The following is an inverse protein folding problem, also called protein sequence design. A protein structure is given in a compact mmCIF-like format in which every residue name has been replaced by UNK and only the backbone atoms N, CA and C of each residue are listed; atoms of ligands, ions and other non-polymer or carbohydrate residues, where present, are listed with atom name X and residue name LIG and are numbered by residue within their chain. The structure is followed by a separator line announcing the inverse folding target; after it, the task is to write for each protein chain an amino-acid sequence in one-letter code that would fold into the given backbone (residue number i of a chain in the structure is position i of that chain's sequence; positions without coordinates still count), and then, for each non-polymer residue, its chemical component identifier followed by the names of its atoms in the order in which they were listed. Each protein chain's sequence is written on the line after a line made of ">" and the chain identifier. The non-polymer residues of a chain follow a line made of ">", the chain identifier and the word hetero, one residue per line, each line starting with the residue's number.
data_IF_635063846793
#
_entry.id   IF_635063846793
#
_cell.length_a   1.000
_cell.length_b   1.000
_cell.length_c   1.000
_cell.angle_alpha   90.00
_cell.angle_beta   90.00
_cell.angle_gamma   90.00
#
_symmetry.space_group_name_H-M   'P 1'
#
loop_
_entity.id
_entity.type
_entity.pdbx_description
1 polymer ?
#
# COMPACT_ATOMS: atom_id res chain seq x y z
N UNK A 1 -11.14 -4.42 -7.46
CA UNK A 1 -10.51 -2.93 -6.91
C UNK A 1 -9.67 -3.06 -6.35
N UNK A 2 -8.51 -2.99 -5.57
CA UNK A 2 -7.32 -3.24 -4.51
C UNK A 2 -6.73 -3.77 -5.91
N UNK A 3 -6.47 -4.94 -6.73
CA UNK A 3 -5.86 -5.55 -7.94
C UNK A 3 -5.50 -4.13 -8.93
N UNK A 4 -6.27 -3.40 -9.39
CA UNK A 4 -6.61 -2.29 -10.12
C UNK A 4 -6.02 -0.58 -10.17
N UNK A 5 -6.98 -0.63 -8.99
CA UNK A 5 -7.19 0.86 -8.44
C UNK A 5 -5.98 1.41 -6.73
N UNK A 6 -5.32 2.07 -6.99
CA UNK A 6 -5.02 2.78 -5.98
C UNK A 6 -5.92 3.46 -4.90
N UNK A 7 -5.47 3.16 -4.09
CA UNK A 7 -6.06 4.62 -2.34
C UNK A 7 -4.75 4.95 -1.41
N UNK A 8 -4.04 6.53 -2.38
CA UNK A 8 -2.56 6.42 -2.25
C UNK A 8 -2.86 7.68 -0.84
N UNK A 9 -4.08 7.61 -0.58
CA UNK A 9 -4.41 8.93 0.44
C UNK A 9 -4.79 8.37 2.06
N UNK A 10 -5.15 6.76 1.67
CA UNK A 10 -6.07 6.17 2.86
C UNK A 10 -4.47 5.18 3.75
N UNK A 11 -4.15 5.70 4.90
CA UNK A 11 -3.38 4.95 5.32
C UNK A 11 -4.14 3.47 6.66
N UNK A 12 -3.38 2.63 6.90
CA UNK A 12 -4.64 1.44 7.88
C UNK A 12 -4.91 2.21 9.09
N UNK A 13 -3.93 3.18 9.73
CA UNK A 13 -4.43 3.88 10.73
C UNK A 13 -5.90 4.47 10.34
N UNK A 14 -6.75 5.22 9.11
CA UNK A 14 -7.57 5.32 9.15
C UNK A 14 -8.97 4.23 9.20
N UNK A 15 -8.52 3.10 8.74
CA UNK A 15 -9.77 2.32 9.25
C UNK A 15 -9.85 1.60 10.78
N UNK A 16 -9.14 2.23 11.86
CA UNK A 16 -8.86 2.04 13.32
C UNK A 16 -9.98 2.83 13.62
N UNK A 17 -10.94 2.39 14.95
CA UNK A 17 -12.42 3.10 15.25
C UNK A 17 -13.31 3.37 14.29
N UNK A 18 -13.30 3.18 13.28
CA UNK A 18 -14.07 3.31 11.63
C UNK A 18 -14.65 2.35 11.37
N UNK A 19 -13.69 0.96 11.24
CA UNK A 19 -14.22 -0.20 10.47
C UNK A 19 -13.32 -1.38 11.19
N UNK A 20 -12.45 -0.87 11.68
CA UNK A 20 -11.58 -2.17 12.11
C UNK A 20 -10.90 -1.70 13.56
N UNK A 21 -10.64 -2.93 14.13
CA UNK A 21 -9.70 -2.32 15.77
C UNK A 21 -8.51 -2.26 15.60
N UNK A 22 -7.56 -1.12 16.39
CA UNK A 22 -6.54 -1.63 16.03
C UNK A 22 -5.54 -2.61 16.10
N UNK A 23 -5.71 -4.07 16.47
CA UNK A 23 -5.20 -4.97 16.41
C UNK A 23 -5.59 -5.59 14.92
N UNK A 24 -6.75 -5.94 14.85
CA UNK A 24 -7.10 -6.29 13.56
C UNK A 24 -6.28 -5.02 12.35
N UNK A 25 -6.15 -3.54 12.21
CA UNK A 25 -5.59 -3.07 11.40
C UNK A 25 -4.38 -3.62 11.39
N UNK A 26 -3.58 -3.94 12.67
CA UNK A 26 -1.83 -4.39 12.76
C UNK A 26 -2.13 -5.79 12.04
N UNK A 27 -2.93 -6.24 12.24
CA UNK A 27 -2.94 -7.78 11.53
C UNK A 27 -2.78 -7.71 10.11
N UNK A 28 -3.87 -7.01 9.50
CA UNK A 28 -4.02 -6.68 7.94
C UNK A 28 -3.28 -5.95 7.16
N UNK A 29 -2.18 -5.23 8.13
CA UNK A 29 -1.33 -4.22 7.34
C UNK A 29 -0.04 -5.30 7.30
N UNK A 30 0.16 -5.83 8.40
CA UNK A 30 1.14 -6.94 8.31
C UNK A 30 0.97 -8.36 7.32
N UNK A 31 0.33 -8.31 6.31
CA UNK A 31 0.04 -8.99 5.57
C UNK A 31 0.64 -8.31 4.15
N UNK A 32 1.18 -7.25 4.19
CA UNK A 32 1.57 -6.52 3.19
C UNK A 32 3.57 -6.49 3.81
N UNK A 33 4.13 -6.34 2.80
CA UNK A 33 5.53 -5.81 2.73
C UNK A 33 5.63 -4.16 2.15
N UNK A 34 6.59 -3.55 2.67
CA UNK A 34 6.95 -2.28 2.59
C UNK A 34 8.57 -2.10 1.87
N UNK A 35 8.58 -1.01 1.45
CA UNK A 35 10.32 -0.98 0.96
C UNK A 35 10.32 -0.07 2.56
N UNK A 36 11.77 -0.52 2.88
CA UNK A 36 11.88 0.96 4.14
C UNK A 36 13.70 0.72 3.90
N UNK A 37 14.33 2.04 4.94
CA UNK A 37 15.61 1.93 4.84
C UNK A 37 15.95 3.24 4.17
N UNK A 38 16.93 3.86 4.16
CA UNK A 38 18.25 2.65 4.17
C UNK A 38 18.52 2.01 5.25
N UNK A 39 19.23 1.04 5.38
CA UNK A 39 19.96 0.21 6.42
C UNK A 39 21.49 1.02 6.77
N UNK A 40 21.91 0.24 8.04
CA UNK A 40 23.27 0.58 8.13
C UNK A 40 24.46 0.48 7.29
N UNK A 41 23.97 0.10 6.45
CA UNK A 41 25.10 -0.71 4.56
C UNK A 41 24.61 0.04 3.67
N UNK A 42 23.64 1.42 3.93
CA UNK A 42 22.96 2.05 2.97
C UNK A 42 22.26 0.98 1.82
N UNK A 43 21.51 -0.05 2.12
CA UNK A 43 20.78 -1.15 1.44
C UNK A 43 19.22 -0.69 1.93
N UNK A 44 18.20 -0.54 0.69
CA UNK A 44 16.77 -0.73 1.52
C UNK A 44 16.64 -2.01 1.54
N UNK A 45 15.21 -2.16 2.47
CA UNK A 45 14.67 -3.60 2.69
C UNK A 45 13.41 -3.59 2.78
N UNK A 46 12.84 -4.90 2.78
CA UNK A 46 11.19 -4.71 3.15
C UNK A 46 11.38 -5.68 4.44
N UNK A 47 9.83 -4.77 4.81
CA UNK A 47 9.62 -4.79 6.39
C UNK A 47 7.97 -5.13 6.03
N UNK A 48 7.64 -6.14 7.24
CA UNK A 48 5.93 -5.79 7.07
C UNK A 48 5.35 -4.62 7.43
N UNK A 49 4.44 -4.52 7.08
CA UNK A 49 3.38 -3.02 6.85
C UNK A 49 3.15 -3.07 8.69
N UNK A 50 3.02 -1.82 9.11
CA UNK A 50 2.58 -0.90 10.30
C UNK A 50 1.31 -0.34 9.87
N UNK A 51 0.56 0.47 11.02
CA UNK A 51 -0.70 0.87 10.79
C UNK A 51 -0.84 2.47 10.14
N UNK A 52 1.08 3.03 10.27
CA UNK A 52 0.94 4.25 9.74
C UNK A 52 1.47 4.16 7.88
N UNK A 53 1.59 3.20 7.17
CA UNK A 53 1.95 2.80 6.38
C UNK A 53 0.44 2.95 5.01
N UNK A 54 0.74 3.36 4.18
CA UNK A 54 -0.66 3.78 2.92
C UNK A 54 -1.24 2.28 2.35
N UNK A 55 -1.98 2.20 1.80
CA UNK A 55 -2.02 1.17 1.07
C UNK A 55 -1.35 0.77 -0.31
N UNK A 56 -1.38 -0.33 -0.15
CA UNK A 56 0.04 -1.09 -1.25
C UNK A 56 -0.68 -0.69 -2.90
N UNK A 57 0.59 0.18 -2.98
CA UNK A 57 0.00 0.67 -4.86
C UNK A 57 -0.04 -1.17 -6.12
N UNK A 58 -1.15 -1.45 -6.50
CA UNK A 58 -1.37 -2.42 -7.16
C UNK A 58 -0.09 -2.42 -8.36
N UNK A 59 0.40 -1.65 -8.66
CA UNK A 59 1.40 -0.97 -9.80
C UNK A 59 2.68 -0.07 -9.40
N UNK A 60 3.87 -0.37 -9.67
CA UNK A 60 4.99 0.35 -9.07
C UNK A 60 5.12 1.97 -9.70
N UNK A 61 3.79 2.49 -11.20
CA UNK A 61 4.08 3.15 -11.94
C UNK A 61 2.61 3.47 -12.89
N UNK A 62 2.40 4.60 -13.34
CA UNK A 62 1.72 5.03 -14.19
C UNK A 62 1.80 3.60 -15.57
N UNK A 63 2.91 3.92 -15.95
CA UNK A 63 3.15 2.63 -17.57
C UNK A 63 2.45 1.22 -17.36
N UNK A 64 3.21 0.54 -16.26
CA UNK A 64 2.78 -0.31 -15.90
C UNK A 64 1.41 -0.66 -15.53
N UNK A 65 0.55 0.22 -14.88
CA UNK A 65 -0.75 0.03 -14.54
C UNK A 65 -1.12 0.24 -16.29
N UNK A 66 -1.08 1.31 -17.29
CA UNK A 66 -1.43 1.38 -18.71
C UNK A 66 -1.00 -0.23 -19.14
N UNK A 67 0.19 -0.47 -19.08
CA UNK A 67 0.48 -1.90 -19.90
C UNK A 67 -0.37 -3.09 -19.21
N UNK A 68 -0.72 -2.90 -17.81
CA UNK A 68 -1.52 -4.23 -17.62
C UNK A 68 -3.02 -3.56 -17.60
N UNK A 69 -3.38 -2.87 -18.28
CA UNK A 69 -4.99 -1.99 -18.22
C UNK A 69 -5.10 -1.92 -19.91
N UNK A 70 -4.41 -2.49 -21.13
CA UNK A 70 -4.56 -1.59 -22.41
C UNK A 70 -4.41 -0.61 -22.75
N UNK A 71 -3.71 -0.37 -21.85
CA UNK A 71 -3.37 1.47 -22.44
C UNK A 71 -4.22 2.40 -21.36
N UNK A 72 -5.31 1.92 -20.61
CA UNK A 72 -5.97 2.85 -19.74
C UNK A 72 -5.29 2.64 -18.61
N UNK A 73 -5.52 3.84 -18.16
CA UNK A 73 -4.71 4.01 -16.36
C UNK A 73 -6.01 3.79 -15.49
N UNK A 74 -6.00 3.06 -14.30
CA UNK A 74 -7.39 3.17 -13.73
C UNK A 74 -6.74 4.36 -12.70
N UNK A 75 -7.96 5.31 -12.21
CA UNK A 75 -7.79 6.08 -11.23
C UNK A 75 -7.58 5.83 -10.19
N UNK A 76 -6.80 6.64 -9.26
CA UNK A 76 -6.75 6.89 -8.02
C UNK A 76 -8.73 6.92 -7.42
N UNK A 77 -9.14 5.88 -6.18
CA UNK A 77 -10.26 6.08 -5.64
C UNK A 77 -10.15 6.53 -4.60
N UNK A 78 -9.38 7.36 -3.97
CA UNK A 78 -8.87 8.63 -2.71
C UNK A 78 -9.74 9.50 -2.19
#
# INVERSE_FOLDING_TARGET
>A
CSACHSLDRIAWRNLIDVSHTEDEVKALAEEYEYTDGPDDNGEMFQRPGKPSDYFPQPYPNEEAARAGNAGALPPDLS
#
